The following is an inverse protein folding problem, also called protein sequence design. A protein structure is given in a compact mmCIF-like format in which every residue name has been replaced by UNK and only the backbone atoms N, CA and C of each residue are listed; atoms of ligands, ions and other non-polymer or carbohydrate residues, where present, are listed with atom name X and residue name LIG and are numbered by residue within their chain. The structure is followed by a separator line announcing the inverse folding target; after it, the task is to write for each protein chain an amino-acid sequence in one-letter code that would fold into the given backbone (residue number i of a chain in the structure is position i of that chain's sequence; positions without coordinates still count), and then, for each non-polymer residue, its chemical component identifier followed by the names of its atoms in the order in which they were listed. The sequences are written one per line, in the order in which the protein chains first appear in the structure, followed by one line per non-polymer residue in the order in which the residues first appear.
data_IF_051548148219
#
_entry.id   IF_051548148219
#
_cell.length_a   1.000
_cell.length_b   1.000
_cell.length_c   1.000
_cell.angle_alpha   90.00
_cell.angle_beta   90.00
_cell.angle_gamma   90.00
#
_symmetry.space_group_name_H-M   'P 1'
#
loop_
_entity.id
_entity.type
_entity.pdbx_description
1 polymer ?
#
# COMPACT_ATOMS: atom_id res chain seq x y z
N UNK A 1 2.58 -12.63 0.84
CA UNK A 1 3.60 -11.22 0.58
C UNK A 1 2.71 -10.52 1.54
N UNK A 2 2.77 -9.76 2.37
CA UNK A 2 1.67 -8.70 3.60
C UNK A 2 2.34 -6.86 2.79
N UNK A 3 0.74 -6.49 2.68
CA UNK A 3 1.16 -5.50 2.18
C UNK A 3 0.45 -4.48 3.61
N UNK A 4 1.55 -3.42 4.03
CA UNK A 4 1.44 -2.70 4.91
C UNK A 4 1.72 -1.20 4.67
N UNK A 5 1.18 -0.15 5.61
CA UNK A 5 1.83 1.22 5.62
C UNK A 5 3.24 1.45 5.85
N UNK A 6 3.71 2.11 4.75
CA UNK A 6 5.39 2.11 5.69
C UNK A 6 5.35 3.88 4.90
N UNK A 7 5.65 4.61 5.55
CA UNK A 7 5.71 6.14 5.19
C UNK A 7 6.83 6.28 4.44
N UNK A 8 6.54 6.79 3.41
CA UNK A 8 5.67 7.73 3.02
C UNK A 8 4.15 7.18 1.90
N UNK A 9 4.37 5.61 2.40
CA UNK A 9 3.27 5.07 1.33
C UNK A 9 2.73 3.26 1.96
N UNK A 10 2.35 3.09 0.89
CA UNK A 10 2.40 1.41 1.23
C UNK A 10 3.60 0.49 0.25
N UNK A 11 3.74 -0.49 1.57
CA UNK A 11 4.85 -1.20 1.13
C UNK A 11 4.58 -3.08 1.08
N UNK A 12 5.60 -3.74 0.58
CA UNK A 12 5.34 -5.25 0.84
C UNK A 12 6.56 -5.46 1.89
N UNK A 13 5.83 -6.29 3.22
CA UNK A 13 6.98 -6.87 3.70
C UNK A 13 6.68 -8.41 3.34
N UNK A 14 8.21 -9.00 3.40
CA UNK A 14 9.55 -8.44 3.26
C UNK A 14 9.16 -6.97 1.80
N UNK A 15 10.17 -6.22 1.80
CA UNK A 15 10.37 -5.46 0.77
C UNK A 15 10.78 -6.67 -0.65
N UNK A 16 10.52 -6.00 -1.40
CA UNK A 16 10.57 -6.63 -3.04
C UNK A 16 11.83 -6.72 -3.28
N UNK A 17 12.57 -5.80 -3.16
CA UNK A 17 14.14 -5.81 -3.42
C UNK A 17 14.88 -7.30 -2.81
N UNK A 18 14.49 -7.33 -1.60
CA UNK A 18 14.99 -8.43 -0.42
C UNK A 18 14.55 -9.30 -0.96
N UNK A 19 13.27 -9.95 -1.60
CA UNK A 19 12.44 -10.85 -1.86
C UNK A 19 13.87 -11.47 -3.10
N UNK A 20 14.01 -10.40 -3.97
CA UNK A 20 14.13 -10.97 -4.87
C UNK A 20 15.81 -11.10 -5.03
N UNK A 21 16.63 -10.47 -4.33
CA UNK A 21 18.08 -10.89 -3.95
C UNK A 21 18.00 -12.04 -3.14
N UNK A 22 16.96 -12.37 -2.19
CA UNK A 22 17.45 -13.85 -1.33
C UNK A 22 17.17 -15.22 -2.54
N UNK A 23 15.86 -14.91 -3.31
CA UNK A 23 15.84 -15.83 -4.84
C UNK A 23 16.81 -16.21 -5.48
N UNK A 24 17.67 -14.57 -6.20
CA UNK A 24 18.37 -14.48 -6.55
C UNK A 24 19.95 -15.74 -6.02
N UNK A 25 20.23 -15.41 -4.75
CA UNK A 25 21.34 -16.15 -3.97
C UNK A 25 20.56 -17.54 -3.70
N UNK A 26 19.13 -18.05 -3.88
CA UNK A 26 19.63 -19.27 -3.49
C UNK A 26 19.09 -19.69 -5.15
N UNK A 27 18.58 -19.45 -6.37
CA UNK A 27 19.27 -19.77 -7.77
C UNK A 27 20.84 -20.14 -7.98
N UNK A 28 21.51 -19.03 -7.90
CA UNK A 28 23.07 -18.99 -7.69
C UNK A 28 23.68 -20.34 -7.12
N UNK A 29 22.74 -20.30 -6.14
CA UNK A 29 23.31 -21.23 -4.98
C UNK A 29 23.00 -22.96 -5.88
N UNK A 30 21.76 -22.88 -6.07
CA UNK A 30 21.23 -24.24 -6.89
C UNK A 30 21.87 -24.53 -8.15
N UNK A 31 22.58 -23.57 -8.90
CA UNK A 31 23.30 -23.80 -10.06
C UNK A 31 24.52 -24.00 -9.75
N UNK A 32 24.89 -23.75 -9.02
CA UNK A 32 26.42 -24.32 -7.91
C UNK A 32 26.10 -25.44 -7.58
N UNK A 33 25.07 -25.83 -7.25
CA UNK A 33 25.23 -27.31 -6.44
C UNK A 33 25.13 -28.45 -7.12
N UNK A 34 24.51 -27.56 -8.64
CA UNK A 34 24.26 -28.26 -9.68
C UNK A 34 25.58 -28.74 -10.36
N UNK A 35 26.39 -27.93 -10.41
CA UNK A 35 27.92 -27.96 -11.08
C UNK A 35 28.65 -28.99 -10.40
N UNK A 36 28.35 -28.90 -8.80
CA UNK A 36 29.28 -29.64 -8.16
C UNK A 36 28.66 -31.06 -8.06
N UNK A 37 27.37 -31.13 -8.14
CA UNK A 37 27.03 -32.65 -8.12
C UNK A 37 27.01 -33.28 -9.20
N UNK A 38 27.53 -32.69 -10.50
CA UNK A 38 27.55 -33.22 -11.52
C UNK A 38 29.33 -34.09 -11.90
N UNK A 39 30.22 -33.39 -10.54
CA UNK A 39 31.19 -33.68 -9.76
C UNK A 39 31.46 -34.97 -9.09
N UNK A 40 30.43 -35.65 -9.08
CA UNK A 40 30.75 -36.65 -7.66
C UNK A 40 31.29 -38.10 -8.67
N UNK A 41 32.72 -38.50 -8.57
CA UNK A 41 33.44 -39.38 -8.92
C UNK A 41 32.28 -40.60 -9.06
N UNK A 42 31.86 -41.36 -10.26
CA UNK A 42 31.90 -42.44 -10.75
C UNK A 42 32.91 -43.24 -10.01
N UNK A 43 32.78 -43.92 -9.46
CA UNK A 43 34.51 -45.00 -8.87
C UNK A 43 34.93 -45.70 -9.59
N UNK A 44 36.31 -45.67 -9.54
CA UNK A 44 37.51 -46.62 -10.05
C UNK A 44 37.68 -46.89 -11.58
N UNK A 45 38.55 -47.01 -11.73
CA UNK A 45 40.03 -47.36 -11.25
C UNK A 45 41.31 -46.41 -12.00
N UNK A 46 42.23 -45.72 -12.01
CA UNK A 46 43.77 -45.25 -12.95
C UNK A 46 43.82 -44.26 -13.89
N UNK A 47 44.37 -43.67 -13.47
CA UNK A 47 45.91 -42.55 -13.78
C UNK A 47 45.62 -41.42 -13.60
N UNK A 48 46.97 -41.15 -12.64
CA UNK A 48 48.12 -40.39 -12.64
C UNK A 48 47.52 -38.98 -13.29
N UNK A 49 47.22 -37.40 -12.64
CA UNK A 49 47.73 -36.32 -13.13
C UNK A 49 47.15 -35.46 -14.73
N UNK A 50 46.65 -34.50 -14.22
CA UNK A 50 46.30 -33.25 -15.52
C UNK A 50 45.49 -32.02 -14.25
N UNK A 51 46.43 -31.09 -13.83
CA UNK A 51 46.27 -29.73 -14.07
C UNK A 51 44.37 -29.47 -14.13
N UNK A 52 44.16 -28.32 -13.55
CA UNK A 52 43.90 -27.40 -14.04
C UNK A 52 42.48 -26.87 -14.95
N UNK A 53 41.44 -28.15 -15.24
CA UNK A 53 40.62 -27.97 -15.94
C UNK A 53 38.77 -28.16 -14.89
N UNK A 54 38.17 -26.98 -14.53
CA UNK A 54 37.48 -26.60 -14.59
C UNK A 54 36.20 -27.20 -15.91
N UNK A 55 35.54 -28.42 -15.68
CA UNK A 55 34.84 -29.14 -16.29
C UNK A 55 33.73 -28.58 -16.38
N UNK A 56 33.77 -27.63 -17.14
CA UNK A 56 32.12 -27.49 -17.50
C UNK A 56 31.03 -28.57 -17.12
N UNK A 57 30.10 -27.98 -17.22
CA UNK A 57 28.83 -29.15 -17.31
C UNK A 57 28.65 -29.17 -19.18
N UNK A 58 27.76 -30.39 -19.68
CA UNK A 58 27.47 -30.48 -21.26
C UNK A 58 27.02 -29.06 -21.22
N UNK A 59 27.09 -28.72 -22.23
CA UNK A 59 26.35 -27.20 -23.05
C UNK A 59 24.96 -27.35 -23.25
N UNK A 60 24.49 -28.58 -23.13
CA UNK A 60 23.18 -28.62 -23.10
C UNK A 60 22.04 -28.60 -21.87
N UNK A 61 23.08 -29.16 -20.75
CA UNK A 61 22.24 -28.90 -18.94
C UNK A 61 22.68 -26.96 -18.81
N UNK A 62 24.00 -26.63 -19.58
CA UNK A 62 24.11 -24.88 -19.35
C UNK A 62 22.71 -24.27 -20.07
N UNK A 63 22.51 -24.56 -21.39
CA UNK A 63 21.07 -24.28 -22.11
C UNK A 63 20.04 -24.74 -21.53
N UNK A 64 19.97 -25.74 -21.11
CA UNK A 64 18.34 -25.77 -20.25
C UNK A 64 18.36 -24.88 -19.04
N UNK A 65 19.21 -25.11 -18.16
CA UNK A 65 19.65 -23.89 -16.58
C UNK A 65 19.33 -22.64 -17.28
N UNK A 66 19.86 -22.27 -18.20
CA UNK A 66 19.70 -20.71 -18.19
C UNK A 66 18.44 -20.60 -19.15
N UNK A 67 17.72 -21.52 -19.64
CA UNK A 67 16.24 -20.79 -19.99
C UNK A 67 15.30 -21.10 -19.27
N UNK A 68 15.68 -22.27 -17.98
CA UNK A 68 15.08 -22.58 -16.69
C UNK A 68 15.13 -20.90 -15.84
N UNK A 69 16.51 -20.52 -15.88
CA UNK A 69 16.36 -19.29 -14.76
C UNK A 69 16.04 -17.73 -15.45
N UNK A 70 16.44 -18.23 -17.12
CA UNK A 70 15.16 -16.69 -17.95
C UNK A 70 13.90 -17.08 -17.69
N UNK A 71 13.08 -18.44 -17.37
CA UNK A 71 11.45 -18.37 -16.90
C UNK A 71 11.55 -18.15 -15.27
N UNK A 72 11.99 -18.12 -14.67
CA UNK A 72 12.09 -17.87 -13.27
C UNK A 72 12.10 -16.76 -13.08
N UNK A 73 13.18 -15.79 -13.71
CA UNK A 73 13.36 -14.11 -13.90
C UNK A 73 11.93 -13.56 -14.51
N UNK A 74 11.58 -13.94 -15.54
CA UNK A 74 10.33 -13.32 -16.39
C UNK A 74 9.50 -13.52 -15.03
N UNK A 75 9.03 -14.50 -14.81
CA UNK A 75 8.10 -14.47 -13.37
C UNK A 75 8.59 -13.88 -12.51
N UNK A 76 9.21 -13.67 -12.39
CA UNK A 76 9.59 -12.83 -10.87
C UNK A 76 9.56 -11.23 -11.53
N UNK A 77 9.94 -10.90 -12.64
CA UNK A 77 9.90 -9.19 -12.88
C UNK A 77 7.98 -9.10 -12.96
N UNK A 78 7.52 -10.10 -13.89
CA UNK A 78 5.72 -10.15 -13.46
C UNK A 78 4.95 -9.99 -12.27
N UNK A 79 5.63 -10.43 -10.99
CA UNK A 79 5.00 -10.61 -9.88
C UNK A 79 5.59 -9.31 -9.20
N UNK A 80 6.97 -8.49 -9.79
CA UNK A 80 7.18 -6.89 -8.86
C UNK A 80 6.20 -6.23 -9.63
N UNK A 81 6.02 -6.29 -11.02
CA UNK A 81 5.45 -5.66 -11.67
C UNK A 81 3.68 -5.36 -10.83
N UNK A 82 3.50 -6.54 -10.73
CA UNK A 82 2.07 -6.90 -9.89
C UNK A 82 1.56 -6.20 -8.07
N UNK A 83 2.85 -6.41 -7.66
CA UNK A 83 2.97 -5.88 -6.68
C UNK A 83 3.02 -4.27 -6.71
N UNK A 84 3.96 -3.79 -7.21
CA UNK A 84 4.45 -2.62 -7.97
C UNK A 84 2.98 -1.55 -7.98
N UNK A 85 2.23 -2.36 -9.69
CA UNK A 85 1.03 -1.56 -9.65
C UNK A 85 -0.16 -1.35 -8.49
N UNK A 86 -0.37 -2.86 -7.53
CA UNK A 86 -0.91 -2.89 -6.29
C UNK A 86 -0.82 -2.02 -5.61
N UNK A 87 0.25 -1.53 -5.00
CA UNK A 87 0.80 -0.75 -4.12
C UNK A 87 0.20 0.69 -4.47
N UNK A 88 0.94 1.15 -5.94
CA UNK A 88 -0.08 2.17 -6.93
C UNK A 88 -1.28 2.36 -6.67
N UNK A 89 -2.29 1.18 -6.71
CA UNK A 89 -3.52 1.72 -6.66
C UNK A 89 -4.12 2.04 -5.61
N UNK A 90 -3.13 2.01 -4.17
CA UNK A 90 -3.96 2.46 -3.47
C UNK A 90 -3.27 3.72 -2.76
N UNK A 91 -2.56 4.67 -3.72
CA UNK A 91 -2.36 5.99 -3.47
C UNK A 91 -3.50 6.66 -3.57
N UNK A 92 -4.65 6.62 -3.99
CA UNK A 92 -5.79 7.35 -4.00
C UNK A 92 -5.93 7.75 -2.14
N UNK A 93 -5.56 6.96 -1.77
CA UNK A 93 -5.91 7.01 0.32
C UNK A 93 -5.16 7.83 0.45
N UNK A 94 -3.72 8.28 -0.34
CA UNK A 94 -2.54 9.26 -0.01
C UNK A 94 -2.79 10.23 1.21
N UNK A 95 -4.02 10.60 1.05
CA UNK A 95 -3.82 11.76 2.33
C UNK A 95 -4.64 11.22 3.20
N UNK A 96 -4.70 10.15 3.38
CA UNK A 96 -5.11 9.51 4.74
C UNK A 96 -3.99 9.60 5.63
N UNK A 97 -2.61 9.12 5.13
CA UNK A 97 -1.52 8.79 5.88
C UNK A 97 -0.28 9.90 5.79
N UNK A 98 -1.06 11.18 5.06
CA UNK A 98 0.09 11.92 4.83
C UNK A 98 -0.06 13.79 5.94
N UNK A 99 -1.61 13.43 6.37
CA UNK A 99 -1.97 14.64 7.12
C UNK A 99 -2.73 13.99 8.70
N UNK A 100 -2.29 14.70 9.34
CA UNK A 100 -3.67 14.84 10.56
C UNK A 100 -5.24 15.08 9.93
N UNK A 101 -6.02 13.90 10.32
CA UNK A 101 -7.38 14.60 10.11
C UNK A 101 -8.01 15.78 11.04
N UNK A 102 -7.43 16.12 12.28
CA UNK A 102 -7.79 17.39 13.25
C UNK A 102 -6.51 18.93 12.51
N UNK A 103 -5.94 18.38 11.87
CA UNK A 103 -4.99 19.21 11.54
C UNK A 103 -5.53 19.73 10.52
N UNK A 104 -6.32 18.75 9.21
CA UNK A 104 -6.63 19.41 8.11
C UNK A 104 -8.11 19.60 8.10
N UNK A 105 -8.89 18.92 9.25
CA UNK A 105 -10.34 19.75 9.61
C UNK A 105 -10.62 20.94 10.14
N UNK A 106 -9.04 21.41 10.87
CA UNK A 106 -9.37 22.58 11.48
C UNK A 106 -8.62 23.60 10.35
N UNK A 107 -8.01 23.41 9.39
CA UNK A 107 -7.84 24.59 8.06
C UNK A 107 -8.84 24.57 7.59
N UNK A 108 -9.55 23.35 6.97
CA UNK A 108 -10.68 23.44 6.41
C UNK A 108 -11.78 24.76 7.53
N UNK A 109 -12.10 25.03 8.84
CA UNK A 109 -12.47 25.37 9.63
C UNK A 109 -12.36 27.05 9.94
N UNK A 110 -11.46 27.26 9.30
CA UNK A 110 -10.84 28.70 9.19
C UNK A 110 -11.39 29.46 8.05
N UNK A 111 -12.27 29.19 7.27
CA UNK A 111 -13.22 30.57 6.79
C UNK A 111 -14.45 30.75 7.20
N UNK A 112 -15.76 31.28 6.26
CA UNK A 112 -17.09 31.71 6.78
C UNK A 112 -17.65 30.64 6.74
N UNK A 113 -18.66 30.44 7.94
CA UNK A 113 -19.43 29.85 8.64
C UNK A 113 -20.18 29.02 7.33
N UNK A 114 -20.85 29.38 6.64
CA UNK A 114 -21.39 29.14 5.45
C UNK A 114 -20.69 28.08 4.21
N UNK A 115 -19.37 28.46 4.01
CA UNK A 115 -17.98 27.92 3.32
C UNK A 115 -17.45 27.09 4.74
N UNK A 116 -17.34 26.67 5.90
CA UNK A 116 -17.37 25.94 6.22
C UNK A 116 -18.22 24.44 6.24
N UNK A 117 -19.37 24.68 6.49
CA UNK A 117 -20.24 23.67 5.84
C UNK A 117 -20.50 22.88 5.36
N UNK A 118 -20.37 23.36 3.88
CA UNK A 118 -20.08 23.08 2.47
C UNK A 118 -19.34 22.43 2.25
N UNK A 119 -18.16 22.80 2.55
CA UNK A 119 -16.55 22.33 2.59
C UNK A 119 -16.60 20.83 3.20
N UNK A 120 -16.93 21.32 4.97
CA UNK A 120 -17.31 19.93 5.42
C UNK A 120 -17.69 18.61 5.00
N UNK A 121 -19.37 18.96 4.39
CA UNK A 121 -19.95 17.80 3.93
C UNK A 121 -19.55 17.45 2.72
N UNK A 122 -18.79 18.36 1.62
CA UNK A 122 -18.03 17.82 0.36
C UNK A 122 -17.18 16.98 0.88
N UNK A 123 -16.07 17.52 2.14
CA UNK A 123 -15.17 16.33 1.99
C UNK A 123 -16.02 14.89 3.01
N UNK A 124 -16.76 15.09 3.67
CA UNK A 124 -17.90 14.11 4.07
C UNK A 124 -18.08 13.28 3.12
N UNK A 125 -18.12 13.68 2.11
CA UNK A 125 -18.90 12.79 1.01
C UNK A 125 -17.63 12.46 0.21
N UNK A 126 -16.16 12.85 -0.45
CA UNK A 126 -15.08 12.33 -0.41
C UNK A 126 -14.96 11.24 0.37
N UNK A 127 -14.36 11.57 1.73
CA UNK A 127 -14.33 9.88 2.54
C UNK A 127 -15.46 8.78 2.76
N UNK A 128 -16.99 9.33 2.14
CA UNK A 128 -17.70 8.14 2.22
C UNK A 128 -17.27 7.51 0.88
N UNK A 129 -17.11 8.24 -0.25
CA UNK A 129 -16.45 7.67 -1.65
C UNK A 129 -15.65 6.44 -1.67
N UNK A 130 -13.96 7.42 -0.69
CA UNK A 130 -12.88 6.49 -0.34
C UNK A 130 -13.53 5.16 0.22
N UNK A 131 -14.09 5.21 1.12
CA UNK A 131 -14.81 4.31 1.68
C UNK A 131 -15.79 3.04 1.25
N UNK A 132 -16.59 3.43 0.36
CA UNK A 132 -17.00 2.77 -1.13
C UNK A 132 -15.56 1.72 -1.71
N UNK A 133 -14.46 2.67 -1.69
CA UNK A 133 -13.78 2.08 -2.83
C UNK A 133 -12.88 1.28 -1.82
N UNK A 134 -12.79 1.19 -0.79
CA UNK A 134 -11.84 0.45 0.07
C UNK A 134 -12.91 -0.60 -0.08
N UNK A 135 -14.17 -1.03 0.70
CA UNK A 135 -14.75 -1.87 0.66
C UNK A 135 -14.82 -3.02 -0.37
N UNK A 136 -14.65 -2.50 -1.63
CA UNK A 136 -14.44 -3.12 -2.71
C UNK A 136 -13.34 -3.90 -3.23
N UNK A 137 -12.01 -3.58 -2.38
CA UNK A 137 -11.21 -3.69 -2.01
C UNK A 137 -10.37 -5.39 -1.74
N UNK A 138 -10.18 -6.12 -2.57
CA UNK A 138 -10.23 -7.37 -2.87
C UNK A 138 -9.07 -8.13 -1.37
N UNK A 139 -9.05 -8.56 -0.30
CA UNK A 139 -8.33 -8.88 0.68
C UNK A 139 -7.09 -9.28 -0.15
N UNK A 140 -7.27 -10.30 -0.64
CA UNK A 140 -6.55 -11.49 -1.11
C UNK A 140 -6.41 -11.02 -3.13
N UNK A 141 -4.83 -10.78 -3.31
CA UNK A 141 -4.67 -10.41 -4.79
C UNK A 141 -3.78 -11.56 -5.24
N UNK A 142 -4.15 -12.05 -6.10
CA UNK A 142 -3.42 -13.60 -6.86
C UNK A 142 -3.15 -12.23 -7.68
N UNK A 143 -0.94 -12.98 -7.54
CA UNK A 143 -0.49 -12.48 -8.51
C UNK A 143 -0.12 -13.65 -9.61
N UNK A 144 0.53 -13.45 -10.72
CA UNK A 144 0.49 -14.26 -11.93
C UNK A 144 1.91 -15.71 -11.09
N UNK A 145 1.66 -16.88 -11.11
CA UNK A 145 2.24 -17.78 -11.01
C UNK A 145 3.03 -18.39 -9.66
N UNK A 146 2.61 -18.06 -8.34
CA UNK A 146 2.73 -18.28 -7.15
C UNK A 146 3.02 -17.30 -5.99
N UNK A 147 2.35 -16.18 -6.42
CA UNK A 147 2.49 -15.05 -5.33
C UNK A 147 1.34 -14.67 -5.15
N UNK A 148 0.65 -14.77 -3.48
CA UNK A 148 -0.71 -14.20 -3.31
C UNK A 148 -0.47 -12.84 -2.40
N UNK A 149 -1.08 -11.88 -2.70
CA UNK A 149 -0.71 -10.47 -1.85
C UNK A 149 -1.96 -10.52 -1.09
N UNK A 150 -1.77 -10.07 0.09
CA UNK A 150 -2.49 -10.12 1.42
C UNK A 150 -2.56 -8.62 1.50
N UNK A 151 -3.79 -8.06 1.47
CA UNK A 151 -3.72 -6.49 1.94
C UNK A 151 -4.96 -6.57 3.15
N UNK A 152 -5.37 -7.70 4.01
CA UNK A 152 -5.87 -7.47 5.10
C UNK A 152 -5.64 -6.61 5.99
N UNK A 153 -4.69 -6.65 6.69
CA UNK A 153 -4.32 -5.58 7.46
C UNK A 153 -3.92 -3.95 6.85
N UNK A 154 -3.97 -3.93 5.99
CA UNK A 154 -3.48 -2.79 5.19
C UNK A 154 -4.98 -1.89 4.81
N UNK A 155 -6.11 -2.72 4.56
CA UNK A 155 -7.51 -2.35 4.65
C UNK A 155 -8.39 -2.11 5.64
N UNK A 156 -8.07 -2.85 6.65
CA UNK A 156 -8.28 -2.35 8.53
C UNK A 156 -7.68 -1.18 9.15
N UNK A 157 -6.19 -0.68 8.25
CA UNK A 157 -5.87 0.41 9.06
C UNK A 157 -6.28 1.80 8.27
N UNK A 158 -6.67 1.29 7.26
CA UNK A 158 -7.16 2.71 6.12
C UNK A 158 -8.49 2.69 6.30
N UNK A 159 -9.54 1.93 6.96
CA UNK A 159 -11.08 1.71 7.32
C UNK A 159 -10.63 2.31 8.88
N UNK A 160 -9.91 2.11 9.63
CA UNK A 160 -10.17 3.32 11.05
C UNK A 160 -9.34 4.54 10.55
N UNK A 161 -8.92 4.59 10.21
CA UNK A 161 -8.50 6.06 9.68
C UNK A 161 -9.21 6.90 8.27
N UNK A 162 -9.85 5.99 7.66
CA UNK A 162 -11.19 6.72 7.18
C UNK A 162 -12.13 7.53 8.40
N UNK A 163 -12.18 6.13 9.46
CA UNK A 163 -13.39 6.81 10.52
C UNK A 163 -12.85 8.09 11.18
N UNK A 164 -11.60 8.05 11.78
CA UNK A 164 -10.99 9.16 12.03
C UNK A 164 -11.12 10.34 11.64
N UNK A 165 -10.92 10.16 10.27
CA UNK A 165 -11.46 11.51 9.62
C UNK A 165 -12.67 11.88 9.40
N UNK A 166 -13.45 11.07 9.03
CA UNK A 166 -15.09 11.40 9.84
C UNK A 166 -15.54 11.81 10.84
N UNK A 167 -14.88 11.03 12.11
CA UNK A 167 -15.56 11.55 13.03
C UNK A 167 -14.79 13.20 13.36
N UNK A 168 -13.63 13.50 12.82
CA UNK A 168 -12.95 14.95 12.71
C UNK A 168 -13.71 16.11 12.07
N UNK A 169 -14.54 15.35 10.86
CA UNK A 169 -14.87 16.84 10.04
C UNK A 169 -16.38 16.36 10.93
N UNK A 170 -16.63 15.54 11.04
CA UNK A 170 -18.64 15.14 11.67
C UNK A 170 -18.75 16.00 13.35
N UNK A 171 -16.86 16.23 14.16
CA UNK A 171 -17.04 16.75 15.30
C UNK A 171 -16.78 18.87 14.92
N UNK A 172 -16.54 19.04 13.84
CA UNK A 172 -16.30 20.43 13.33
C UNK A 172 -17.43 20.75 12.64
N UNK A 173 -18.04 20.26 11.87
CA UNK A 173 -20.02 20.26 11.22
C UNK A 173 -20.46 20.93 12.48
N UNK A 174 -20.85 19.99 13.64
CA UNK A 174 -21.46 20.25 14.91
C UNK A 174 -21.45 21.07 15.36
N UNK A 175 -19.63 21.48 15.30
CA UNK A 175 -19.20 23.06 16.49
C UNK A 175 -19.92 24.00 15.40
N UNK A 176 -19.26 23.93 14.46
CA UNK A 176 -19.69 25.10 13.48
C UNK A 176 -21.39 25.70 13.28
N UNK A 177 -22.19 24.45 13.26
CA UNK A 177 -23.20 24.60 13.20
C UNK A 177 -23.92 25.07 14.76
N UNK A 178 -22.92 24.74 15.55
CA UNK A 178 -23.77 25.16 17.10
C UNK A 178 -23.46 26.76 17.27
N UNK A 179 -22.28 26.95 16.56
CA UNK A 179 -22.26 28.39 16.76
C UNK A 179 -22.90 29.50 15.91
N UNK A 180 -23.12 28.75 14.85
CA UNK A 180 -24.15 29.65 13.63
C UNK A 180 -25.47 29.77 14.32
N UNK A 181 -26.17 28.15 14.79
CA UNK A 181 -27.32 28.57 15.78
C UNK A 181 -27.52 29.31 16.58
N UNK A 182 -26.36 29.77 17.74
CA UNK A 182 -26.36 30.57 18.54
C UNK A 182 -26.17 32.04 17.99
N UNK A 183 -25.49 32.49 17.17
CA UNK A 183 -25.60 33.87 16.42
C UNK A 183 -26.66 34.58 15.63
N UNK A 184 -27.66 33.19 15.32
CA UNK A 184 -29.09 33.72 15.04
C UNK A 184 -30.03 33.69 15.41
N UNK A 185 -29.62 32.64 17.42
CA UNK A 185 -30.41 32.98 18.23
C UNK A 185 -30.49 34.44 18.75
N UNK A 186 -29.33 34.99 18.77
CA UNK A 186 -28.75 36.45 19.25
C UNK A 186 -29.07 37.01 18.35
N UNK A 187 -29.46 37.19 16.94
CA UNK A 187 -29.54 37.89 16.39
C UNK A 187 -31.15 38.39 16.93
N UNK A 188 -31.83 36.74 16.68
CA UNK A 188 -33.33 37.23 16.78
C UNK A 188 -33.83 37.62 18.03
N UNK A 189 -33.03 37.49 18.94
CA UNK A 189 -33.29 37.60 20.61
C UNK A 189 -33.24 39.52 20.27
N UNK A 190 -31.84 39.74 19.43
CA UNK A 190 -31.74 41.65 19.58
C UNK A 190 -33.05 42.24 18.78
N UNK A 191 -33.53 41.58 17.32
CA UNK A 191 -34.67 42.28 16.64
C UNK A 191 -35.60 41.61 17.25
N UNK A 192 -35.96 41.06 18.01
CA UNK A 192 -37.33 40.78 19.03
C UNK A 192 -37.50 42.10 20.45
N UNK A 193 -36.05 42.28 20.67
CA UNK A 193 -36.13 43.57 21.72
C UNK A 193 -36.68 44.72 21.28
N UNK A 194 -36.01 44.88 19.60
CA UNK A 194 -36.42 46.49 19.01
C UNK A 194 -37.27 46.25 18.43
N UNK A 195 -38.05 45.64 18.60
CA UNK A 195 -39.40 45.35 18.19
C UNK A 195 -40.19 46.02 19.21
N UNK A 196 -39.83 45.35 20.36
CA UNK A 196 -40.52 45.35 21.65
C UNK A 196 -40.60 46.91 22.61
N UNK A 197 -39.70 47.66 21.53
CA UNK A 197 -39.31 48.88 22.33
C UNK A 197 -39.99 50.21 21.06
N UNK A 198 -40.18 49.68 19.96
CA UNK A 198 -40.82 50.72 19.04
C UNK A 198 -42.63 50.35 19.30
N UNK A 199 -43.33 49.31 20.00
CA UNK A 199 -44.49 49.47 20.09
C UNK A 199 -44.87 50.09 21.52
#
# INVERSE_FOLDING_TARGET
LDLALAHPGVSAHPPIPEVCAALRATLDQAARQVAAASELPGGDEGSTETSGSEKQLPASVQAALATEMAGIQRMFEAQQRCVAQHCASFEVFGRLWHSSAEADAEQSAQENVLAELRGADARLQELSALEQELSMRPRLVPCEAALELNTQALLETLALELESWKRAYGANLHASAATGLQELEREMAGMNASLDHEL
#
